data_IF_602449312059
#
_entry.id   IF_602449312059
#
_cell.length_a   1.000
_cell.length_b   1.000
_cell.length_c   1.000
_cell.angle_alpha   90.00
_cell.angle_beta   90.00
_cell.angle_gamma   90.00
#
_symmetry.space_group_name_H-M   'P 1'
#
loop_
_entity.id
_entity.type
_entity.pdbx_description
1 polymer ?
#
# COMPACT_ATOMS: atom_id res chain seq x y z
N UNK A 1 -12.06 30.20 18.80
CA UNK A 1 -11.06 30.30 17.48
C UNK A 1 -9.95 29.11 17.55
N UNK A 2 -10.09 28.23 16.44
CA UNK A 2 -8.92 27.58 16.58
C UNK A 2 -7.60 28.00 16.14
N UNK A 3 -6.33 27.67 16.39
CA UNK A 3 -5.22 28.67 16.09
C UNK A 3 -4.57 27.58 14.72
N UNK A 4 -4.62 28.09 13.64
CA UNK A 4 -3.76 27.81 13.02
C UNK A 4 -2.60 27.25 12.95
N UNK A 5 -1.97 26.43 12.66
CA UNK A 5 -0.52 26.03 12.96
C UNK A 5 0.14 26.15 11.87
N UNK A 6 1.46 26.40 11.83
CA UNK A 6 2.03 26.76 10.50
C UNK A 6 1.81 25.94 9.26
N UNK A 7 1.64 24.30 9.75
CA UNK A 7 1.52 23.21 9.41
C UNK A 7 0.14 23.02 8.51
N UNK A 8 -0.63 24.08 9.09
CA UNK A 8 -2.14 23.83 8.33
C UNK A 8 -2.49 24.83 7.85
N UNK A 9 -1.44 26.24 7.73
CA UNK A 9 -2.37 27.80 6.93
C UNK A 9 -1.97 27.02 5.28
N UNK A 10 -3.18 27.90 4.86
CA UNK A 10 -3.18 27.26 3.45
C UNK A 10 -1.87 27.56 2.39
N UNK A 11 -1.30 28.29 2.95
CA UNK A 11 0.36 28.43 1.47
C UNK A 11 1.15 26.90 1.62
N UNK A 12 0.83 26.56 2.94
CA UNK A 12 1.98 24.67 3.19
C UNK A 12 1.15 24.08 2.87
N UNK A 13 -0.55 24.21 3.05
CA UNK A 13 -1.53 23.12 2.44
C UNK A 13 -1.31 22.95 0.53
N UNK A 14 -1.83 24.12 0.19
CA UNK A 14 -1.52 24.26 -1.08
C UNK A 14 -0.71 24.56 -2.04
N UNK A 15 0.71 25.00 -1.47
CA UNK A 15 1.68 24.98 -2.45
C UNK A 15 3.13 24.03 -1.69
N UNK A 16 3.60 24.45 0.00
CA UNK A 16 4.78 23.76 -0.15
C UNK A 16 4.73 22.33 0.06
N UNK A 17 3.65 21.76 0.43
CA UNK A 17 3.51 20.42 0.24
C UNK A 17 3.18 19.99 -0.90
N UNK A 18 2.46 20.15 -2.18
CA UNK A 18 1.96 19.68 -3.32
C UNK A 18 3.71 19.76 -3.76
N UNK A 19 4.39 20.32 -3.81
CA UNK A 19 6.13 21.35 -4.21
C UNK A 19 6.93 20.81 -3.54
N UNK A 20 6.94 20.14 -2.69
CA UNK A 20 7.48 19.02 -1.58
C UNK A 20 7.66 17.82 -2.26
N UNK A 21 6.32 17.19 -2.34
CA UNK A 21 5.87 15.66 -2.84
C UNK A 21 6.48 15.45 -4.88
N UNK A 22 5.91 16.75 -5.60
CA UNK A 22 6.56 16.36 -6.83
C UNK A 22 8.63 16.51 -6.87
N UNK A 23 8.46 17.86 -6.04
CA UNK A 23 10.03 17.26 -5.83
C UNK A 23 10.75 16.56 -5.54
N UNK A 24 10.46 15.52 -4.48
CA UNK A 24 10.91 14.48 -4.10
C UNK A 24 10.66 13.39 -4.79
N UNK A 25 9.66 13.11 -5.51
CA UNK A 25 9.18 12.00 -6.06
C UNK A 25 9.74 11.68 -7.31
N UNK A 26 9.85 13.00 -8.36
CA UNK A 26 10.73 13.58 -9.44
C UNK A 26 12.00 13.87 -9.19
N UNK A 27 12.84 13.81 -8.41
CA UNK A 27 14.11 13.43 -7.93
C UNK A 27 14.43 12.00 -7.44
N UNK A 28 13.88 11.45 -7.28
CA UNK A 28 13.58 10.08 -6.40
C UNK A 28 13.83 9.05 -7.93
N UNK A 29 12.93 9.67 -8.83
CA UNK A 29 12.48 8.80 -10.18
C UNK A 29 14.23 9.31 -11.07
N UNK A 30 14.33 10.49 -11.32
CA UNK A 30 15.82 10.26 -12.22
C UNK A 30 16.54 9.68 -11.25
N UNK A 31 16.69 9.63 -9.87
CA UNK A 31 18.07 8.95 -8.81
C UNK A 31 17.70 7.66 -9.21
N UNK A 32 16.92 6.88 -9.71
CA UNK A 32 16.83 5.61 -9.84
C UNK A 32 17.10 5.27 -11.11
N UNK A 33 16.37 5.98 -11.96
CA UNK A 33 16.77 5.72 -13.63
C UNK A 33 17.78 5.73 -14.08
N UNK A 34 18.63 7.12 -13.55
CA UNK A 34 19.77 7.31 -13.55
C UNK A 34 19.66 7.69 -15.21
N UNK A 35 19.14 8.69 -15.46
CA UNK A 35 18.56 8.61 -17.33
C UNK A 35 19.84 9.90 -18.04
N UNK A 36 20.37 10.89 -16.76
CA UNK A 36 20.99 11.74 -16.83
C UNK A 36 22.02 11.57 -16.35
N UNK A 37 22.84 10.31 -16.64
CA UNK A 37 23.87 9.69 -15.88
C UNK A 37 24.28 9.49 -14.45
N UNK A 38 25.18 8.51 -14.60
CA UNK A 38 25.38 8.33 -13.06
C UNK A 38 26.25 9.07 -12.17
N UNK A 39 25.98 9.11 -10.42
CA UNK A 39 25.83 10.47 -9.90
C UNK A 39 26.21 12.23 -10.30
N UNK A 40 24.83 12.13 -10.90
CA UNK A 40 24.41 13.36 -11.37
C UNK A 40 23.31 13.85 -10.70
N UNK A 41 23.40 13.69 -8.74
CA UNK A 41 22.79 14.06 -7.61
C UNK A 41 22.30 15.82 -8.19
N UNK A 42 23.49 16.69 -7.99
CA UNK A 42 22.77 17.77 -8.29
C UNK A 42 22.07 18.11 -9.84
N UNK A 43 22.43 17.95 -10.67
CA UNK A 43 21.52 18.02 -11.88
C UNK A 43 20.29 17.90 -11.68
N UNK A 44 19.86 16.25 -11.47
CA UNK A 44 18.63 15.85 -10.91
C UNK A 44 17.68 16.29 -9.99
N UNK A 45 18.71 17.18 -8.86
CA UNK A 45 17.76 17.58 -7.94
C UNK A 45 17.56 19.17 -8.41
N UNK A 46 18.44 19.60 -9.48
CA UNK A 46 18.03 20.92 -10.17
C UNK A 46 16.32 21.00 -10.90
N UNK A 47 16.76 19.39 -12.22
CA UNK A 47 15.89 19.68 -12.99
C UNK A 47 14.37 18.70 -12.57
N UNK A 48 14.39 18.29 -10.86
CA UNK A 48 13.14 18.36 -10.15
C UNK A 48 12.76 19.11 -9.09
N UNK A 49 13.52 20.24 -8.81
CA UNK A 49 13.45 21.32 -8.76
C UNK A 49 12.45 22.63 -9.36
N UNK A 50 13.20 22.51 -10.34
CA UNK A 50 12.66 23.30 -11.55
C UNK A 50 11.31 22.65 -12.04
N UNK A 51 10.41 21.41 -12.34
CA UNK A 51 9.28 20.83 -12.86
C UNK A 51 8.74 20.86 -11.44
N UNK A 52 9.22 20.85 -10.35
CA UNK A 52 8.27 20.90 -9.12
C UNK A 52 7.85 22.89 -8.91
N UNK A 53 8.68 23.30 -9.23
CA UNK A 53 8.28 25.28 -9.17
C UNK A 53 6.89 25.48 -10.55
N UNK A 54 7.56 24.75 -11.74
CA UNK A 54 6.13 24.65 -12.73
C UNK A 54 5.01 23.78 -12.33
N UNK A 55 5.07 23.28 -11.63
CA UNK A 55 3.92 22.18 -11.50
C UNK A 55 3.08 22.90 -10.18
N UNK A 56 3.84 24.06 -9.68
CA UNK A 56 2.92 24.98 -8.47
C UNK A 56 2.56 26.13 -9.21
N UNK A 57 2.95 26.96 -10.18
CA UNK A 57 3.25 27.72 -10.87
C UNK A 57 1.04 27.34 -11.20
N UNK A 58 1.05 26.36 -11.54
CA UNK A 58 -0.45 25.51 -12.15
C UNK A 58 -1.28 25.31 -11.17
N UNK A 59 -2.55 26.19 -10.76
CA UNK A 59 -3.28 26.05 -9.89
C UNK A 59 -4.27 24.57 -10.23
N UNK A 60 -4.54 24.44 -11.54
CA UNK A 60 -5.22 23.06 -11.68
C UNK A 60 -4.28 21.62 -11.42
N UNK A 61 -2.79 21.52 -11.69
CA UNK A 61 -2.29 20.84 -11.61
C UNK A 61 -1.73 20.36 -10.06
N UNK A 62 -1.79 21.51 -9.50
CA UNK A 62 -1.61 21.38 -7.86
C UNK A 62 -3.17 20.79 -7.23
N UNK A 63 -4.13 21.51 -7.94
CA UNK A 63 -5.36 21.10 -7.11
C UNK A 63 -5.47 19.34 -7.44
N UNK A 64 -5.45 18.39 -8.28
CA UNK A 64 -5.34 17.47 -8.77
C UNK A 64 -3.79 16.89 -7.30
N UNK A 65 -2.96 17.28 -7.41
CA UNK A 65 -2.66 16.51 -6.49
C UNK A 65 -2.20 16.90 -5.28
N UNK A 66 -3.23 17.98 -4.71
CA UNK A 66 -3.38 18.05 -3.01
C UNK A 66 -5.00 17.14 -3.57
N UNK A 67 -5.52 16.76 -4.11
CA UNK A 67 -6.61 15.73 -4.00
C UNK A 67 -6.09 14.37 -4.03
N UNK A 68 -5.01 14.15 -4.79
CA UNK A 68 -3.98 12.85 -4.72
C UNK A 68 -3.51 12.80 -2.91
N UNK A 69 -2.91 13.82 -2.49
CA UNK A 69 -1.86 13.84 -1.16
C UNK A 69 -3.01 13.09 0.03
N UNK A 70 -3.86 12.53 0.00
CA UNK A 70 -4.29 11.81 1.35
C UNK A 70 -4.18 10.67 0.87
N UNK A 71 -5.07 10.13 -0.27
CA UNK A 71 -4.71 8.67 -0.77
C UNK A 71 -2.89 8.46 -0.78
N UNK A 72 -2.13 9.33 -1.42
CA UNK A 72 -0.75 8.95 -1.35
C UNK A 72 -0.12 8.50 0.03
N UNK A 73 -0.40 9.62 1.35
CA UNK A 73 -0.10 9.07 2.43
C UNK A 73 -0.60 7.95 3.48
N UNK A 74 -1.31 7.98 2.83
CA UNK A 74 -2.19 6.17 3.42
C UNK A 74 -1.61 5.52 2.77
N UNK A 75 -1.64 5.44 1.64
CA UNK A 75 -1.31 4.13 0.57
C UNK A 75 0.29 3.90 1.13
N UNK A 76 1.64 4.87 1.17
CA UNK A 76 2.62 4.55 1.49
C UNK A 76 2.39 3.96 3.25
N UNK A 77 1.97 4.48 4.29
CA UNK A 77 1.60 3.82 5.70
C UNK A 77 1.73 2.94 5.27
N UNK A 78 0.22 2.25 4.67
CA UNK A 78 -0.21 1.07 4.48
C UNK A 78 0.82 -0.11 3.46
N UNK A 79 1.55 0.21 2.93
CA UNK A 79 2.37 -0.23 2.06
C UNK A 79 3.85 -0.46 2.91
N UNK A 80 4.25 0.42 4.06
CA UNK A 80 5.35 -0.23 4.86
C UNK A 80 4.59 -0.81 5.83
N UNK A 81 3.12 -0.89 6.27
CA UNK A 81 2.81 -1.61 7.26
C UNK A 81 2.73 -3.11 6.63
N UNK A 82 2.41 -3.10 4.90
CA UNK A 82 2.80 -4.38 4.77
C UNK A 82 4.00 -5.11 4.60
N UNK A 83 4.71 -4.23 4.37
CA UNK A 83 6.49 -4.57 3.89
C UNK A 83 7.09 -5.18 5.27
N UNK A 84 6.31 -4.44 6.49
CA UNK A 84 6.93 -4.78 7.56
C UNK A 84 6.08 -6.63 7.66
N UNK A 85 4.92 -6.13 7.38
CA UNK A 85 4.45 -7.56 8.02
C UNK A 85 5.08 -8.64 6.88
N UNK A 86 5.25 -8.91 5.67
CA UNK A 86 5.98 -9.53 4.51
C UNK A 86 7.44 -9.40 4.92
N UNK A 87 7.90 -8.66 5.82
CA UNK A 87 9.33 -9.09 6.31
C UNK A 87 9.04 -9.59 7.44
N UNK A 88 8.30 -9.55 8.23
CA UNK A 88 8.13 -10.15 9.26
C UNK A 88 8.15 -11.96 8.92
N UNK A 89 7.06 -12.19 8.25
CA UNK A 89 6.62 -13.25 7.80
C UNK A 89 7.66 -14.30 6.53
N UNK A 90 8.11 -13.00 6.22
CA UNK A 90 9.09 -13.92 4.77
C UNK A 90 10.78 -13.94 5.66
N UNK A 91 10.90 -13.33 6.97
CA UNK A 91 12.60 -13.61 7.19
C UNK A 91 12.63 -14.79 7.53
N UNK A 92 13.12 -15.26 6.51
CA UNK A 92 14.07 -16.65 6.93
C UNK A 92 14.68 -16.18 7.08
N UNK A 93 15.22 -16.24 8.54
CA UNK A 93 16.22 -15.88 9.35
C UNK A 93 16.80 -17.58 9.37
N UNK A 94 17.94 -18.30 9.22
CA UNK A 94 18.40 -19.43 9.36
C UNK A 94 18.23 -20.24 10.60
N UNK A 95 17.45 -19.89 11.50
CA UNK A 95 17.27 -20.03 12.89
C UNK A 95 15.78 -20.18 13.35
N UNK A 96 15.14 -21.21 13.76
CA UNK A 96 14.11 -21.58 14.37
C UNK A 96 12.90 -21.24 14.51
N UNK A 97 12.23 -20.13 13.35
CA UNK A 97 11.05 -19.76 13.14
C UNK A 97 10.82 -19.88 10.97
N UNK A 98 11.03 -21.21 10.81
CA UNK A 98 10.29 -21.57 9.68
C UNK A 98 8.82 -21.22 9.12
N UNK A 99 7.94 -20.21 8.65
CA UNK A 99 6.61 -21.01 8.80
C UNK A 99 6.77 -21.82 7.42
N UNK A 100 5.29 -22.41 7.02
CA UNK A 100 5.68 -23.26 6.06
C UNK A 100 5.14 -21.95 4.74
N UNK A 101 5.51 -22.54 3.85
CA UNK A 101 5.61 -21.60 2.34
C UNK A 101 3.98 -21.23 2.37
N UNK A 102 3.35 -22.15 2.33
CA UNK A 102 1.44 -21.89 2.66
C UNK A 102 0.84 -20.92 3.25
N UNK A 103 1.33 -20.98 4.36
CA UNK A 103 0.63 -20.22 5.38
C UNK A 103 1.64 -18.57 5.62
N UNK A 104 2.79 -18.49 4.95
CA UNK A 104 3.25 -17.23 4.86
C UNK A 104 2.63 -16.63 3.36
N UNK A 105 2.18 -17.34 2.29
CA UNK A 105 1.34 -17.01 0.88
C UNK A 105 0.19 -16.91 1.74
N UNK A 106 -0.65 -17.43 2.76
CA UNK A 106 -1.66 -17.12 3.06
C UNK A 106 -2.04 -16.08 4.13
N UNK A 107 -0.88 -15.77 5.04
CA UNK A 107 -0.59 -14.38 5.39
C UNK A 107 -0.40 -13.12 4.64
N UNK A 108 0.62 -13.62 3.58
CA UNK A 108 0.55 -12.04 2.81
C UNK A 108 -0.86 -11.79 1.91
N UNK A 109 -1.67 -12.79 1.25
CA UNK A 109 -3.19 -12.87 1.17
C UNK A 109 -3.94 -11.80 1.56
N UNK A 110 -3.77 -12.15 3.15
CA UNK A 110 -4.84 -11.98 3.81
C UNK A 110 -4.10 -10.19 4.00
N UNK A 111 -3.25 -9.72 4.39
CA UNK A 111 -2.57 -8.51 4.50
C UNK A 111 -3.09 -7.92 3.13
N UNK A 112 -2.49 -8.52 1.93
CA UNK A 112 -3.47 -7.82 0.82
C UNK A 112 -4.80 -7.16 0.81
N UNK A 113 -5.43 -8.36 0.92
CA UNK A 113 -7.02 -7.71 0.85
C UNK A 113 -6.99 -6.71 2.34
N UNK A 114 -6.57 -6.78 3.36
CA UNK A 114 -6.80 -5.69 4.77
C UNK A 114 -6.38 -4.17 3.74
N UNK A 115 -5.13 -5.22 3.34
CA UNK A 115 -4.57 -3.27 2.76
C UNK A 115 -5.98 -2.66 2.18
N UNK A 116 -6.37 -3.46 0.82
CA UNK A 116 -7.40 -2.81 -0.17
C UNK A 116 -8.43 -2.51 0.69
N UNK A 117 -9.09 -3.62 1.24
CA UNK A 117 -9.96 -2.76 2.64
C UNK A 117 -9.94 -1.44 3.00
N UNK A 118 -8.77 -1.46 4.17
CA UNK A 118 -8.44 -0.32 4.47
C UNK A 118 -8.26 1.14 3.67
N UNK A 119 -7.62 1.00 2.40
CA UNK A 119 -7.88 1.97 1.02
C UNK A 119 -9.37 2.30 0.82
N UNK A 120 -10.27 1.17 0.75
CA UNK A 120 -11.25 1.86 -0.04
C UNK A 120 -12.83 2.21 1.45
N UNK A 121 -11.95 2.11 2.80
CA UNK A 121 -12.41 2.85 4.27
C UNK A 121 -12.22 4.39 3.85
N UNK A 122 -10.54 4.68 4.17
CA UNK A 122 -9.88 5.68 4.05
C UNK A 122 -10.47 6.80 2.71
N UNK A 123 -10.58 5.87 1.84
CA UNK A 123 -10.81 6.76 0.43
C UNK A 123 -12.98 7.15 0.49
N UNK A 124 -13.45 6.81 1.34
CA UNK A 124 -15.14 6.83 1.47
C UNK A 124 -15.53 6.09 0.49
N UNK A 125 -14.96 5.29 0.13
CA UNK A 125 -15.56 4.34 -1.11
C UNK A 125 -15.90 2.89 -0.43
N UNK A 126 -15.39 2.80 0.55
CA UNK A 126 -16.23 1.60 1.64
C UNK A 126 -17.93 1.43 1.66
N UNK A 127 -18.41 2.55 1.44
CA UNK A 127 -19.63 2.21 1.40
C UNK A 127 -20.64 1.85 0.17
N UNK A 128 -19.40 2.48 -1.13
CA UNK A 128 -20.09 2.11 -2.26
C UNK A 128 -19.34 0.83 -2.46
N UNK A 129 -18.81 -0.25 -2.17
CA UNK A 129 -18.29 -1.43 -2.43
C UNK A 129 -18.65 -1.73 -1.63
N UNK A 130 -18.96 -1.91 -0.23
CA UNK A 130 -20.12 -2.31 0.99
C UNK A 130 -21.25 -2.41 0.36
N UNK A 131 -22.03 -1.58 -0.23
CA UNK A 131 -24.00 -1.36 -0.51
C UNK A 131 -23.67 -2.31 -1.89
N UNK A 132 -22.58 -2.53 -2.78
CA UNK A 132 -22.47 -3.10 -4.16
C UNK A 132 -22.68 -4.39 -3.97
N UNK A 133 -21.72 -4.99 -2.46
CA UNK A 133 -21.27 -6.71 -2.69
C UNK A 133 -22.75 -7.05 -1.88
N UNK A 134 -22.78 -6.30 -0.86
CA UNK A 134 -23.72 -7.05 0.42
C UNK A 134 -25.10 -6.40 0.65
N UNK A 135 -25.19 -5.28 0.17
CA UNK A 135 -26.72 -4.96 0.38
C UNK A 135 -27.66 -4.41 -1.30
N UNK A 136 -26.99 -3.76 -2.63
CA UNK A 136 -27.78 -3.61 -3.74
C UNK A 136 -27.60 -4.84 -4.50
N UNK A 137 -26.56 -5.63 -4.47
CA UNK A 137 -26.11 -7.01 -4.95
C UNK A 137 -27.30 -8.00 -4.83
N UNK A 138 -28.64 -7.58 -5.70
CA UNK A 138 -29.54 -8.65 -6.02
C UNK A 138 -29.92 -9.80 -4.35
N UNK A 139 -30.85 -9.54 -3.80
CA UNK A 139 -31.04 -10.76 -2.41
C UNK A 139 -31.19 -12.38 -3.04
N UNK A 140 -30.82 -12.59 -4.69
CA UNK A 140 -30.97 -14.08 -5.07
C UNK A 140 -29.20 -14.07 -5.66
N UNK A 141 -28.12 -13.38 -4.84
CA UNK A 141 -27.16 -13.55 -5.53
C UNK A 141 -26.50 -14.64 -4.27
N UNK A 142 -26.34 -15.71 -4.74
CA UNK A 142 -25.82 -16.46 -3.86
C UNK A 142 -24.36 -16.72 -4.34
N UNK A 143 -23.84 -16.01 -5.14
CA UNK A 143 -22.24 -15.35 -4.97
C UNK A 143 -21.87 -14.51 -3.92
N UNK A 144 -22.36 -13.71 -3.18
CA UNK A 144 -22.13 -13.30 -2.10
C UNK A 144 -21.77 -13.88 -0.57
N UNK A 145 -22.83 -14.76 -0.43
CA UNK A 145 -23.11 -15.67 0.32
C UNK A 145 -22.22 -16.81 0.02
N UNK A 146 -21.91 -17.12 -1.01
CA UNK A 146 -20.80 -18.58 -1.31
C UNK A 146 -19.51 -18.18 -1.08
N UNK A 147 -19.14 -16.47 -1.71
CA UNK A 147 -18.06 -16.08 -1.94
C UNK A 147 -16.99 -15.73 -0.18
N UNK A 148 -18.61 -15.57 0.98
CA UNK A 148 -18.27 -15.10 2.44
C UNK A 148 -17.94 -16.61 2.69
N UNK A 149 -18.33 -17.62 1.92
CA UNK A 149 -19.11 -19.25 2.95
C UNK A 149 -17.21 -19.50 2.54
N UNK A 150 -16.92 -19.32 1.26
CA UNK A 150 -15.35 -20.12 0.39
C UNK A 150 -14.61 -19.34 1.04
N UNK A 151 -14.29 -18.01 1.24
CA UNK A 151 -13.27 -17.30 1.86
C UNK A 151 -13.41 -17.86 3.54
N UNK A 152 -14.76 -18.53 4.40
CA UNK A 152 -14.08 -18.85 5.19
C UNK A 152 -13.80 -20.11 5.50
N UNK A 153 -14.53 -21.44 4.80
CA UNK A 153 -14.04 -22.37 4.37
C UNK A 153 -12.47 -22.19 4.12
N UNK A 154 -12.40 -21.42 3.15
CA UNK A 154 -10.97 -21.38 2.88
C UNK A 154 -9.48 -20.88 4.06
N UNK A 155 -10.46 -20.07 5.00
CA UNK A 155 -9.34 -19.93 6.03
C UNK A 155 -9.46 -20.87 7.08
N UNK A 156 -10.77 -21.63 7.52
CA UNK A 156 -10.30 -22.72 8.23
C UNK A 156 -10.14 -23.96 7.38
N UNK A 157 -10.22 -23.84 6.43
CA UNK A 157 -9.47 -25.48 5.31
C UNK A 157 -7.77 -25.27 5.60
N UNK A 158 -7.27 -23.70 5.65
CA UNK A 158 -6.00 -23.32 5.77
C UNK A 158 -5.32 -23.31 7.19
N UNK A 159 -6.18 -23.05 8.37
CA UNK A 159 -5.60 -23.12 9.31
C UNK A 159 -5.98 -24.65 10.18
N UNK A 160 -7.27 -25.69 10.30
CA UNK A 160 -7.61 -26.73 10.19
C UNK A 160 -6.62 -27.88 9.82
N UNK A 161 -5.77 -27.99 8.75
CA UNK A 161 -5.10 -28.93 7.95
C UNK A 161 -3.74 -29.66 8.23
N UNK A 162 -3.68 -30.19 9.04
CA UNK A 162 -2.83 -30.61 9.89
C UNK A 162 -1.32 -30.48 9.07
N UNK A 163 -0.76 -29.86 9.78
CA UNK A 163 0.87 -29.70 8.99
C UNK A 163 1.56 -31.01 8.45
N UNK A 164 1.28 -31.64 7.38
CA UNK A 164 2.11 -32.66 6.88
C UNK A 164 3.67 -32.33 6.95
N UNK A 165 4.43 -31.79 7.80
CA UNK A 165 5.60 -31.94 7.74
C UNK A 165 6.54 -33.10 7.15
N UNK A 166 6.54 -32.34 5.69
CA UNK A 166 7.27 -33.26 5.15
C UNK A 166 9.40 -33.24 5.46
N UNK A 167 9.51 -33.65 6.36
CA UNK A 167 10.95 -33.76 7.28
C UNK A 167 11.22 -35.12 7.42
N UNK A 168 11.81 -35.89 6.75
CA UNK A 168 12.16 -36.98 7.36
C UNK A 168 13.40 -37.80 5.91
N UNK A 169 14.28 -37.66 5.95
CA UNK A 169 15.49 -37.82 5.15
C UNK A 169 15.81 -39.20 6.02
N UNK A 170 15.09 -40.06 5.42
CA UNK A 170 16.28 -41.36 5.58
C UNK A 170 17.32 -41.75 5.15
N UNK A 171 18.58 -41.40 6.15
CA UNK A 171 19.90 -42.01 5.94
C UNK A 171 19.62 -42.95 6.90
N UNK A 172 20.74 -44.18 6.35
CA UNK A 172 21.19 -45.28 7.26
C UNK A 172 20.65 -46.93 7.00
N UNK A 173 20.62 -47.54 5.86
CA UNK A 173 21.79 -48.46 5.61
C UNK A 173 22.19 -48.73 4.32
#
# INVERSE_FOLDING_TARGET
MAFETILMHAFAVQIIYPFLLIFTLVFAILQKSKILGDEKKQIDALVAFSIALITVAFSWATNIITSLMPFLAVSVVILLVFMILYGFVGSTSEKEFSLPKRVQVGIVIIAGIALIIAVLVATGQWDKVHNALFINGNPTNLFSNVLLIAIIAGALIIVVMPFKSSGGKKKDE
#
